data_IF_828049114816
#
_entry.id   IF_828049114816
#
_cell.length_a   1.000
_cell.length_b   1.000
_cell.length_c   1.000
_cell.angle_alpha   90.00
_cell.angle_beta   90.00
_cell.angle_gamma   90.00
#
_symmetry.space_group_name_H-M   'P 1'
#
loop_
_entity.id
_entity.type
_entity.pdbx_description
1 polymer ?
#
# COMPACT_ATOMS: atom_id res chain seq x y z
N UNK A 1 -41.41 -6.06 68.35
CA UNK A 1 -40.07 -5.73 67.51
C UNK A 1 -40.37 -6.45 66.59
N UNK A 2 -39.65 -5.91 65.31
CA UNK A 2 -39.91 -5.45 63.80
C UNK A 2 -39.86 -3.88 63.35
N UNK A 3 -38.92 -3.31 63.76
CA UNK A 3 -38.64 -1.67 62.78
C UNK A 3 -37.15 -1.43 62.81
N UNK A 4 -36.32 -2.18 62.80
CA UNK A 4 -34.81 -1.86 63.26
C UNK A 4 -33.93 -2.44 61.22
N UNK A 5 -34.72 -3.41 60.79
CA UNK A 5 -35.05 -4.33 59.31
C UNK A 5 -35.38 -3.29 58.07
N UNK A 6 -35.87 -2.56 58.34
CA UNK A 6 -36.47 -1.26 57.50
C UNK A 6 -35.80 -0.42 57.00
N UNK A 7 -34.89 0.13 58.35
CA UNK A 7 -34.05 1.32 58.29
C UNK A 7 -32.55 0.72 58.02
N UNK A 8 -32.33 -0.51 58.08
CA UNK A 8 -30.87 -0.74 57.33
C UNK A 8 -31.01 -1.31 55.78
N UNK A 9 -32.23 -1.50 55.97
CA UNK A 9 -32.59 -1.43 54.18
C UNK A 9 -33.03 -0.66 53.43
N UNK A 10 -33.11 0.66 53.86
CA UNK A 10 -32.95 1.79 53.16
C UNK A 10 -31.63 2.31 52.76
N UNK A 11 -31.08 2.06 54.00
CA UNK A 11 -29.61 2.97 53.75
C UNK A 11 -28.60 2.18 53.09
N UNK A 12 -29.17 0.98 52.78
CA UNK A 12 -28.07 0.04 51.87
C UNK A 12 -28.10 0.95 50.45
N UNK A 13 -29.49 0.84 49.75
CA UNK A 13 -29.83 1.34 48.95
C UNK A 13 -29.93 2.76 47.91
N UNK A 14 -29.40 3.53 49.21
CA UNK A 14 -29.16 5.55 48.68
C UNK A 14 -27.82 4.97 48.81
N UNK A 15 -26.69 4.60 49.63
CA UNK A 15 -25.03 4.65 49.46
C UNK A 15 -24.55 3.74 48.37
N UNK A 16 -25.29 2.75 47.17
CA UNK A 16 -24.54 2.01 46.44
C UNK A 16 -25.29 3.16 45.26
N UNK A 17 -25.76 3.67 44.78
CA UNK A 17 -25.89 4.80 43.75
C UNK A 17 -24.98 6.00 43.69
N UNK A 18 -23.62 6.26 44.26
CA UNK A 18 -22.74 7.38 44.11
C UNK A 18 -21.44 6.45 44.37
N UNK A 19 -21.09 5.39 43.29
CA UNK A 19 -20.02 5.50 43.00
C UNK A 19 -19.76 5.96 41.76
N UNK A 20 -19.03 7.25 41.72
CA UNK A 20 -18.61 8.19 40.31
C UNK A 20 -17.67 7.45 39.69
N UNK A 21 -18.50 6.34 39.47
CA UNK A 21 -17.30 5.41 37.72
C UNK A 21 -17.51 6.50 36.53
N UNK A 22 -16.57 7.47 36.98
CA UNK A 22 -16.75 7.97 35.06
C UNK A 22 -15.57 8.65 35.20
N UNK A 23 -14.45 8.36 35.19
CA UNK A 23 -13.05 9.06 34.71
C UNK A 23 -12.73 8.28 33.27
N UNK A 24 -12.68 7.26 33.35
CA UNK A 24 -12.75 6.44 32.10
C UNK A 24 -12.69 6.84 30.80
N UNK A 25 -14.25 8.01 30.51
CA UNK A 25 -14.74 8.23 29.02
C UNK A 25 -13.99 9.05 28.64
N UNK A 26 -13.46 10.37 29.00
CA UNK A 26 -12.45 10.91 28.34
C UNK A 26 -11.35 10.40 27.41
N UNK A 27 -10.53 9.94 28.61
CA UNK A 27 -9.44 9.44 27.95
C UNK A 27 -9.73 8.29 26.96
N UNK A 28 -10.31 7.08 27.70
CA UNK A 28 -11.01 6.36 26.41
C UNK A 28 -11.07 7.06 24.86
N UNK A 29 -11.97 7.77 25.20
CA UNK A 29 -12.63 8.45 23.79
C UNK A 29 -11.18 9.09 22.92
N UNK A 30 -10.34 10.21 23.56
CA UNK A 30 -9.13 10.45 23.38
C UNK A 30 -8.29 9.46 22.41
N UNK A 31 -8.15 8.00 23.19
CA UNK A 31 -7.28 7.32 22.94
C UNK A 31 -7.85 6.59 21.70
N UNK A 32 -9.63 6.48 21.31
CA UNK A 32 -9.93 5.50 20.62
C UNK A 32 -9.99 6.60 19.30
N UNK A 33 -9.99 8.34 19.22
CA UNK A 33 -9.41 8.63 18.25
C UNK A 33 -8.52 9.06 17.73
N UNK A 34 -7.28 8.31 18.77
CA UNK A 34 -5.57 8.39 18.34
C UNK A 34 -5.43 6.65 17.73
N UNK A 35 -6.28 5.82 18.01
CA UNK A 35 -6.02 4.63 17.52
C UNK A 35 -6.96 4.88 16.08
N UNK A 36 -8.05 5.33 15.96
CA UNK A 36 -8.63 5.54 14.51
C UNK A 36 -7.98 6.33 13.60
N UNK A 37 -7.10 7.01 13.59
CA UNK A 37 -6.24 7.99 13.06
C UNK A 37 -5.08 7.80 12.91
N UNK A 38 -4.09 6.50 13.77
CA UNK A 38 -3.22 5.56 13.22
C UNK A 38 -3.75 4.55 12.60
N UNK A 39 -5.13 3.79 12.27
CA UNK A 39 -5.09 2.77 11.60
C UNK A 39 -5.94 4.00 10.40
N UNK A 40 -5.55 5.20 10.33
CA UNK A 40 -6.37 5.33 8.84
C UNK A 40 -4.66 6.05 8.22
N UNK A 41 -3.70 6.21 8.99
CA UNK A 41 -2.31 6.65 8.55
C UNK A 41 -1.86 5.41 7.96
N UNK A 42 -1.74 4.27 8.87
CA UNK A 42 -1.76 2.97 8.39
C UNK A 42 -2.31 1.99 7.37
N UNK A 43 -3.62 2.38 6.60
CA UNK A 43 -4.16 2.04 6.32
C UNK A 43 -3.53 2.81 4.81
N UNK A 44 -2.83 4.39 5.01
CA UNK A 44 -2.55 5.33 3.56
C UNK A 44 -1.35 4.79 3.64
N UNK A 45 -0.31 4.56 4.39
CA UNK A 45 0.79 3.75 4.02
C UNK A 45 0.81 2.28 3.39
N UNK A 46 0.24 1.56 3.93
CA UNK A 46 -0.27 0.18 2.99
C UNK A 46 -0.74 0.39 1.77
N UNK A 47 -1.35 1.13 1.44
CA UNK A 47 -1.55 1.29 -0.06
C UNK A 47 -0.37 1.93 -0.85
N UNK A 48 0.21 2.80 -0.58
CA UNK A 48 1.48 3.25 -0.95
C UNK A 48 2.19 2.99 -1.00
N UNK A 49 2.53 1.92 -0.07
CA UNK A 49 3.66 0.29 -0.06
C UNK A 49 3.48 -0.27 -1.24
N UNK A 50 2.12 -0.86 -1.26
CA UNK A 50 1.26 -1.41 -2.42
C UNK A 50 1.53 -1.15 -4.01
N UNK A 51 1.41 0.35 -3.96
CA UNK A 51 2.13 0.92 -4.91
C UNK A 51 4.16 0.77 -5.24
N UNK A 52 4.61 0.47 -4.37
CA UNK A 52 5.82 0.25 -4.18
C UNK A 52 6.75 -0.28 -4.13
N UNK A 53 6.52 -1.86 -3.72
CA UNK A 53 6.63 -3.03 -3.24
C UNK A 53 6.35 -4.10 -4.05
N UNK A 54 5.49 -4.14 -5.12
CA UNK A 54 5.45 -5.00 -5.84
C UNK A 54 6.67 -5.14 -7.10
N UNK A 55 7.50 -5.72 -6.30
CA UNK A 55 9.11 -6.25 -7.48
C UNK A 55 7.36 -7.31 -7.98
N UNK A 56 7.68 -6.65 -9.78
CA UNK A 56 6.16 -7.57 -10.21
C UNK A 56 6.16 -8.95 -10.62
N UNK A 57 7.58 -9.69 -9.94
CA UNK A 57 8.63 -10.57 -10.42
C UNK A 57 8.03 -11.44 -8.99
N UNK A 58 6.92 -12.19 -8.94
CA UNK A 58 6.98 -13.07 -7.47
C UNK A 58 8.01 -14.65 -8.32
N UNK A 59 8.91 -14.55 -7.18
CA UNK A 59 10.12 -15.40 -7.42
C UNK A 59 9.25 -16.57 -6.71
N UNK A 60 8.22 -16.76 -6.43
CA UNK A 60 7.44 -17.89 -5.56
C UNK A 60 7.77 -19.54 -6.44
N UNK A 61 7.34 -19.17 -7.75
CA UNK A 61 7.29 -20.58 -8.99
C UNK A 61 8.64 -20.23 -9.61
N UNK A 62 9.66 -19.28 -9.32
CA UNK A 62 10.80 -19.32 -10.14
C UNK A 62 10.33 -18.12 -11.49
N UNK A 63 11.10 -17.80 -12.46
CA UNK A 63 11.00 -16.69 -13.22
C UNK A 63 12.16 -17.29 -14.39
N UNK A 64 11.93 -17.62 -15.81
CA UNK A 64 12.62 -17.21 -16.84
C UNK A 64 13.76 -15.92 -17.12
N UNK A 65 14.72 -15.66 -16.20
CA UNK A 65 15.47 -14.45 -16.53
C UNK A 65 15.58 -13.90 -18.34
N UNK A 66 15.50 -14.29 -18.86
CA UNK A 66 15.68 -14.36 -20.78
C UNK A 66 14.60 -13.73 -21.13
N UNK A 67 13.21 -14.49 -20.98
CA UNK A 67 12.12 -14.15 -21.35
C UNK A 67 11.75 -12.63 -20.53
N UNK A 68 12.15 -12.33 -19.04
CA UNK A 68 11.82 -11.22 -18.53
C UNK A 68 12.38 -9.97 -18.90
N UNK A 69 13.63 -10.28 -18.91
CA UNK A 69 14.56 -9.20 -19.90
C UNK A 69 14.60 -9.19 -21.14
N UNK A 70 13.92 -9.93 -21.99
CA UNK A 70 13.28 -9.23 -23.43
C UNK A 70 11.92 -8.93 -23.33
N UNK A 71 10.85 -8.36 -22.47
CA UNK A 71 9.91 -7.78 -22.45
C UNK A 71 10.44 -6.71 -21.69
N UNK A 72 11.25 -6.22 -20.57
CA UNK A 72 11.83 -5.03 -20.43
C UNK A 72 11.87 -4.48 -21.54
N UNK A 73 13.32 -5.38 -22.39
CA UNK A 73 13.77 -4.31 -23.52
C UNK A 73 12.79 -3.92 -24.55
N UNK A 74 11.86 -5.21 -24.70
CA UNK A 74 10.92 -4.53 -25.90
C UNK A 74 9.64 -3.04 -25.50
N UNK A 75 9.75 -3.28 -23.93
CA UNK A 75 9.26 -1.93 -23.72
C UNK A 75 9.81 -0.78 -23.47
N UNK A 76 11.29 -0.83 -23.46
CA UNK A 76 12.40 0.31 -23.13
C UNK A 76 12.49 1.16 -25.45
N UNK A 77 12.38 -0.22 -26.05
CA UNK A 77 12.42 -0.12 -27.39
C UNK A 77 11.51 0.83 -27.85
N UNK A 78 10.01 0.24 -27.92
CA UNK A 78 8.59 0.90 -27.89
C UNK A 78 8.83 2.63 -27.53
N UNK A 79 8.60 2.62 -26.02
CA UNK A 79 9.18 4.35 -25.61
C UNK A 79 10.23 5.16 -26.07
N UNK A 80 11.31 4.36 -26.49
CA UNK A 80 12.59 5.39 -27.35
C UNK A 80 12.03 5.51 -28.68
N UNK A 81 11.17 4.34 -29.48
CA UNK A 81 10.50 4.54 -30.68
C UNK A 81 9.33 6.05 -30.16
N UNK A 82 8.38 5.91 -29.85
CA UNK A 82 7.17 6.70 -29.58
C UNK A 82 8.15 7.85 -29.27
N UNK A 83 8.92 8.52 -28.15
CA UNK A 83 9.78 9.59 -28.10
C UNK A 83 10.34 10.10 -29.28
N UNK A 84 10.69 8.98 -30.71
CA UNK A 84 12.00 9.64 -31.21
C UNK A 84 10.78 9.82 -32.21
N UNK A 85 9.61 10.04 -32.46
CA UNK A 85 8.69 9.61 -33.35
C UNK A 85 8.69 8.56 -34.86
N UNK A 86 9.18 7.57 -34.16
CA UNK A 86 9.70 6.72 -35.48
C UNK A 86 10.90 6.11 -35.48
N UNK A 87 11.54 7.76 -35.38
CA UNK A 87 12.99 8.01 -35.86
C UNK A 87 14.01 6.78 -35.28
N UNK A 88 14.04 5.74 -36.02
CA UNK A 88 15.13 4.73 -35.24
C UNK A 88 16.36 4.89 -34.88
N UNK A 89 17.30 5.74 -35.68
CA UNK A 89 18.80 6.40 -35.24
C UNK A 89 18.56 7.48 -34.51
N UNK A 90 17.50 8.06 -34.16
CA UNK A 90 17.19 9.06 -32.58
C UNK A 90 16.99 8.18 -31.20
N UNK A 91 16.33 7.05 -31.87
CA UNK A 91 15.74 6.27 -30.54
C UNK A 91 17.01 5.62 -30.25
N UNK A 92 17.79 5.30 -30.72
CA UNK A 92 19.35 4.40 -30.64
C UNK A 92 20.06 5.33 -29.89
N UNK A 93 19.91 6.99 -29.98
CA UNK A 93 20.42 7.82 -29.31
C UNK A 93 20.21 7.95 -28.03
N UNK A 94 18.58 8.17 -27.78
CA UNK A 94 18.35 7.66 -26.62
C UNK A 94 18.35 6.45 -25.86
N UNK A 95 18.57 5.46 -26.14
CA UNK A 95 18.91 4.22 -25.42
C UNK A 95 20.28 4.44 -25.60
N UNK A 96 21.28 5.49 -25.80
CA UNK A 96 22.57 4.61 -25.98
C UNK A 96 23.32 3.54 -26.90
N UNK A 97 22.16 3.21 -27.65
CA UNK A 97 23.11 1.93 -28.37
C UNK A 97 23.11 2.52 -29.87
N UNK A 98 24.28 1.70 -30.47
CA UNK A 98 24.63 2.17 -32.07
C UNK A 98 23.12 1.67 -32.74
N UNK A 99 22.69 2.30 -33.83
CA UNK A 99 22.00 1.69 -34.82
C UNK A 99 21.96 0.07 -35.03
N UNK A 100 22.55 -0.09 -35.51
CA UNK A 100 22.90 -1.65 -35.72
C UNK A 100 22.57 -2.50 -34.62
N UNK A 101 22.76 -2.38 -33.37
CA UNK A 101 22.20 -3.16 -32.21
C UNK A 101 20.87 -3.00 -32.18
N UNK A 102 20.08 -1.87 -32.25
CA UNK A 102 18.96 -1.29 -31.97
C UNK A 102 18.00 -2.45 -33.20
N UNK A 103 18.70 -1.83 -34.52
CA UNK A 103 17.93 -2.49 -35.75
C UNK A 103 17.85 -4.39 -35.75
N UNK A 104 18.45 -4.85 -35.09
CA UNK A 104 19.02 -6.12 -35.12
C UNK A 104 17.85 -6.57 -34.02
N UNK A 105 18.09 -5.60 -32.70
CA UNK A 105 16.49 -6.18 -31.23
C UNK A 105 14.98 -5.68 -32.06
N UNK A 106 14.86 -4.93 -32.90
CA UNK A 106 13.49 -4.37 -33.27
C UNK A 106 13.33 -5.61 -34.45
N UNK A 107 13.99 -6.26 -35.06
CA UNK A 107 14.16 -6.87 -36.07
C UNK A 107 13.40 -8.77 -35.16
N UNK A 108 14.46 -8.91 -34.28
CA UNK A 108 14.42 -9.74 -33.18
C UNK A 108 12.90 -10.03 -32.54
N UNK A 109 12.46 -9.02 -32.12
CA UNK A 109 11.22 -8.73 -31.47
C UNK A 109 9.96 -8.26 -32.21
N UNK A 110 10.14 -8.22 -33.75
CA UNK A 110 8.62 -8.11 -34.83
C UNK A 110 8.55 -6.69 -34.44
N UNK A 111 9.55 -5.89 -34.27
CA UNK A 111 9.00 -4.36 -33.93
C UNK A 111 8.85 -3.60 -35.03
N UNK A 112 8.68 -3.59 -35.87
CA UNK A 112 8.65 -3.01 -37.30
C UNK A 112 7.36 -3.13 -37.84
N UNK A 113 6.68 -2.39 -37.73
CA UNK A 113 5.51 -1.98 -38.97
C UNK A 113 5.91 -1.75 -40.08
#
# INVERSE_FOLDING_TARGET
MNDVSSSISKFKRDRMRELPSVRTGAEGVINGKKIKSLQELVRELQNQLESITDSPYPLEDGLDFYEEVSRFEIQLIRQALKAADGHQGHAAKLLRLNNQTLNVMIKRYGLMS
#
